data_IF_754223056335
#
_entry.id   IF_754223056335
#
_cell.length_a   1.000
_cell.length_b   1.000
_cell.length_c   1.000
_cell.angle_alpha   90.00
_cell.angle_beta   90.00
_cell.angle_gamma   90.00
#
_symmetry.space_group_name_H-M   'P 1'
#
loop_
_entity.id
_entity.type
_entity.pdbx_description
1 polymer ?
#
# COMPACT_ATOMS: atom_id res chain seq x y z
N UNK A 1 -28.21 22.26 -16.11
CA UNK A 1 -27.32 23.63 -16.44
C UNK A 1 -26.62 23.44 -15.05
N UNK A 2 -25.35 24.30 -15.01
CA UNK A 2 -24.64 24.26 -13.40
C UNK A 2 -23.45 23.14 -13.56
N UNK A 3 -22.50 23.10 -14.48
CA UNK A 3 -20.73 22.55 -14.87
C UNK A 3 -20.06 23.50 -13.70
N UNK A 4 -19.65 23.32 -12.08
CA UNK A 4 -18.68 23.94 -11.64
C UNK A 4 -17.81 24.17 -12.25
N UNK A 5 -17.16 25.26 -12.29
CA UNK A 5 -15.45 25.24 -12.97
C UNK A 5 -14.87 25.22 -11.63
N UNK A 6 -14.57 24.27 -10.97
CA UNK A 6 -13.18 24.18 -9.90
C UNK A 6 -12.01 24.67 -10.83
N UNK A 7 -11.51 25.82 -10.62
CA UNK A 7 -10.11 26.10 -11.08
C UNK A 7 -9.00 25.98 -9.68
N UNK A 8 -8.33 25.32 -9.60
CA UNK A 8 -7.05 25.32 -8.66
C UNK A 8 -5.51 25.06 -9.69
N UNK A 9 -5.22 26.50 -9.19
CA UNK A 9 -3.96 26.85 -9.84
C UNK A 9 -2.78 26.42 -8.57
N UNK A 10 -2.09 25.18 -9.23
CA UNK A 10 -1.06 24.60 -8.81
C UNK A 10 0.40 24.38 -9.56
N UNK A 11 1.15 25.01 -10.47
CA UNK A 11 1.78 25.16 -11.72
C UNK A 11 2.96 23.86 -11.35
N UNK A 12 2.11 22.70 -11.79
CA UNK A 12 3.27 22.05 -12.60
C UNK A 12 2.47 21.06 -13.29
N UNK A 13 2.32 21.56 -15.07
CA UNK A 13 1.58 21.08 -15.90
C UNK A 13 2.77 20.71 -17.30
N UNK A 14 2.61 19.60 -17.46
CA UNK A 14 3.66 18.89 -18.76
C UNK A 14 2.26 19.39 -20.16
N UNK A 15 3.36 19.38 -21.36
CA UNK A 15 3.07 19.92 -22.30
C UNK A 15 1.63 18.93 -23.07
N UNK A 16 1.01 18.50 -22.29
CA UNK A 16 0.03 17.61 -22.75
C UNK A 16 -1.34 18.22 -21.69
N UNK A 17 -0.91 19.08 -21.07
CA UNK A 17 -1.55 19.32 -20.35
C UNK A 17 -2.13 17.88 -18.28
N UNK A 18 -1.26 17.49 -18.83
CA UNK A 18 -1.03 16.27 -17.67
C UNK A 18 -0.45 16.87 -16.52
N UNK A 19 -0.34 16.42 -15.13
CA UNK A 19 0.05 16.60 -13.91
C UNK A 19 1.80 16.39 -14.42
N UNK A 20 2.66 17.33 -14.57
CA UNK A 20 4.54 16.70 -14.19
C UNK A 20 4.52 15.41 -13.44
N UNK A 21 4.63 14.29 -14.15
CA UNK A 21 5.22 13.17 -13.71
C UNK A 21 6.57 13.56 -12.46
N UNK A 22 6.65 13.09 -11.55
CA UNK A 22 8.29 13.04 -11.25
C UNK A 22 8.82 12.38 -12.35
N UNK A 23 10.25 12.59 -12.49
CA UNK A 23 11.40 12.13 -13.05
C UNK A 23 11.73 10.76 -13.03
N UNK A 24 11.85 10.30 -13.81
CA UNK A 24 11.77 8.26 -13.55
C UNK A 24 13.02 8.09 -12.25
N UNK A 25 13.85 8.92 -12.29
CA UNK A 25 14.86 8.60 -11.23
C UNK A 25 14.63 9.23 -9.50
N UNK A 26 13.65 10.15 -9.25
CA UNK A 26 12.80 10.54 -8.41
C UNK A 26 11.78 9.40 -7.98
N UNK A 27 11.15 8.68 -8.77
CA UNK A 27 10.39 7.84 -8.65
C UNK A 27 10.79 6.50 -7.85
N UNK A 28 12.37 5.77 -8.71
CA UNK A 28 13.01 5.00 -8.27
C UNK A 28 13.26 5.15 -6.34
N UNK A 29 14.25 6.23 -6.62
CA UNK A 29 14.51 6.96 -5.13
C UNK A 29 13.43 6.54 -4.30
N UNK A 30 12.02 7.11 -4.64
CA UNK A 30 11.35 7.23 -3.68
C UNK A 30 10.71 5.09 -3.44
N UNK A 31 10.57 4.87 -4.48
CA UNK A 31 10.63 2.86 -3.71
C UNK A 31 12.14 1.98 -3.15
N UNK A 32 12.91 2.77 -4.07
CA UNK A 32 14.28 2.40 -2.79
C UNK A 32 13.94 3.00 -1.10
N UNK A 33 13.66 4.21 -1.12
CA UNK A 33 13.58 4.57 0.47
C UNK A 33 12.31 3.79 1.22
N UNK A 34 11.29 3.56 0.30
CA UNK A 34 9.80 2.70 0.72
C UNK A 34 10.23 1.43 0.98
N UNK A 35 11.10 1.04 0.11
CA UNK A 35 11.39 -0.48 0.47
C UNK A 35 12.35 -1.32 1.62
N UNK A 36 13.51 0.03 1.52
CA UNK A 36 14.15 -0.23 2.79
C UNK A 36 13.49 0.37 4.16
N UNK A 37 12.30 1.13 4.10
CA UNK A 37 11.06 1.43 5.61
C UNK A 37 10.64 0.37 5.81
N UNK A 38 10.43 -0.55 4.97
CA UNK A 38 9.28 -1.48 4.87
C UNK A 38 9.70 -2.76 5.84
N UNK A 39 11.17 -2.70 4.68
CA UNK A 39 12.19 -3.78 5.51
C UNK A 39 12.01 -3.97 7.12
N UNK A 40 12.67 -2.77 7.17
CA UNK A 40 12.65 -2.32 9.00
C UNK A 40 11.60 -2.87 9.44
N UNK A 41 10.29 -2.32 9.09
CA UNK A 41 8.85 -2.96 9.30
C UNK A 41 9.21 -3.86 9.94
N UNK A 42 8.62 -4.57 8.93
CA UNK A 42 9.35 -5.96 9.12
C UNK A 42 9.88 -7.00 9.71
N UNK A 43 11.57 -6.51 10.00
CA UNK A 43 12.47 -6.84 11.08
C UNK A 43 11.88 -6.10 12.43
N UNK A 44 10.75 -5.65 12.73
CA UNK A 44 10.58 -5.23 14.28
C UNK A 44 9.05 -5.49 14.19
N UNK A 45 8.56 -6.36 13.60
CA UNK A 45 6.86 -7.01 13.13
C UNK A 45 6.04 -5.65 13.37
N UNK A 46 6.34 -4.60 12.92
CA UNK A 46 5.21 -3.80 12.73
C UNK A 46 4.95 -3.69 11.40
N UNK A 47 3.42 -4.14 11.27
CA UNK A 47 2.29 -4.45 9.99
C UNK A 47 2.23 -2.52 9.60
N UNK A 48 1.19 -1.76 11.00
CA UNK A 48 0.60 -0.33 10.85
C UNK A 48 1.56 0.78 11.18
N UNK A 49 2.25 1.15 10.07
CA UNK A 49 3.29 2.37 10.89
C UNK A 49 2.37 3.92 10.56
N UNK A 50 1.16 3.69 10.46
CA UNK A 50 -0.01 4.72 10.66
C UNK A 50 -0.40 4.41 12.11
N UNK A 51 -0.64 3.82 12.64
CA UNK A 51 -1.27 3.71 13.72
C UNK A 51 0.04 3.18 14.67
N UNK A 52 1.08 2.63 14.61
CA UNK A 52 2.15 2.47 15.50
C UNK A 52 3.08 2.86 15.09
N UNK A 53 3.17 4.50 14.68
CA UNK A 53 3.85 5.50 14.32
C UNK A 53 5.19 5.75 15.09
N UNK A 54 4.85 5.80 16.48
CA UNK A 54 5.77 5.99 17.56
C UNK A 54 6.73 5.21 17.37
N UNK A 55 6.09 3.95 17.65
CA UNK A 55 7.20 2.45 17.68
C UNK A 55 7.88 2.27 16.13
N UNK A 56 7.24 2.70 14.82
CA UNK A 56 8.07 2.90 13.73
C UNK A 56 9.05 4.08 13.52
N UNK A 57 8.84 5.05 14.15
CA UNK A 57 9.81 5.97 14.07
C UNK A 57 11.49 5.60 15.63
N UNK A 58 10.68 5.09 16.30
CA UNK A 58 11.66 4.48 17.15
C UNK A 58 12.58 3.89 16.29
N UNK A 59 12.19 2.61 16.17
CA UNK A 59 12.55 1.24 15.41
C UNK A 59 13.46 1.52 14.13
N UNK A 60 12.72 2.28 13.20
CA UNK A 60 13.01 2.89 11.38
C UNK A 60 13.32 4.39 11.60
N UNK A 61 13.41 4.62 12.52
CA UNK A 61 13.91 6.37 11.91
C UNK A 61 14.53 6.44 11.39
N UNK A 62 15.49 5.75 10.86
CA UNK A 62 16.41 6.79 9.77
C UNK A 62 15.99 6.58 8.22
N UNK A 63 15.48 5.17 8.34
CA UNK A 63 14.79 4.66 6.77
C UNK A 63 13.40 5.69 6.66
N UNK A 64 12.88 5.68 8.02
CA UNK A 64 11.31 6.81 7.63
C UNK A 64 11.72 8.31 7.06
N UNK A 65 13.32 8.56 7.55
CA UNK A 65 13.12 10.11 7.28
C UNK A 65 13.83 10.17 5.61
N UNK A 66 14.38 8.77 5.42
CA UNK A 66 15.17 8.46 3.90
C UNK A 66 13.55 8.41 2.81
N UNK A 67 12.52 7.49 3.28
CA UNK A 67 11.26 7.46 2.76
C UNK A 67 10.37 8.83 3.06
N UNK A 68 10.24 9.77 3.40
CA UNK A 68 9.90 10.79 3.78
C UNK A 68 10.52 12.14 3.02
N UNK A 69 12.21 11.76 2.68
CA UNK A 69 12.53 12.88 2.13
C UNK A 69 12.56 12.24 0.40
N UNK A 70 12.44 10.97 0.27
CA UNK A 70 13.04 10.34 -1.15
C UNK A 70 11.16 11.05 -2.14
N UNK A 71 10.41 10.78 -1.09
CA UNK A 71 9.01 10.43 -1.91
C UNK A 71 8.11 11.89 -1.60
N UNK A 72 6.86 11.92 -2.53
CA UNK A 72 5.74 13.38 -2.22
C UNK A 72 5.09 12.18 -0.96
N UNK A 73 4.48 13.75 0.29
CA UNK A 73 3.67 13.31 0.90
C UNK A 73 2.50 12.14 0.76
N UNK A 74 1.68 12.60 -0.44
CA UNK A 74 0.49 12.27 -1.25
C UNK A 74 1.14 10.38 -0.98
N UNK A 75 2.29 10.29 -1.59
CA UNK A 75 2.81 8.53 -1.97
C UNK A 75 3.50 7.95 -0.61
N UNK A 76 3.97 8.64 0.02
CA UNK A 76 4.28 8.07 1.48
C UNK A 76 2.95 7.51 2.85
N UNK A 77 1.51 8.53 2.27
CA UNK A 77 0.91 8.10 2.90
C UNK A 77 0.19 6.92 2.39
N UNK A 78 -0.24 6.92 1.26
CA UNK A 78 -0.61 5.95 0.31
C UNK A 78 0.01 4.50 0.52
N UNK A 79 0.97 4.66 0.26
CA UNK A 79 2.22 3.26 0.39
C UNK A 79 2.06 2.40 1.87
N UNK A 80 1.63 3.80 3.38
CA UNK A 80 1.40 3.58 4.44
C UNK A 80 0.42 2.32 4.60
N UNK A 81 -0.71 3.20 4.09
CA UNK A 81 -2.28 2.74 4.09
C UNK A 81 -2.33 1.13 2.95
N UNK A 82 -1.56 1.47 2.06
CA UNK A 82 -1.59 0.15 0.92
C UNK A 82 -1.10 -1.19 1.43
N UNK A 83 -0.02 -0.94 2.12
CA UNK A 83 0.62 -2.01 2.97
C UNK A 83 -0.40 -2.87 3.89
N UNK A 84 -0.83 -1.99 4.75
CA UNK A 84 -1.96 -2.63 5.55
C UNK A 84 -3.30 -3.55 4.83
N UNK A 85 -3.58 -2.82 3.83
CA UNK A 85 -5.26 -3.12 3.07
C UNK A 85 -4.63 -4.07 2.31
N UNK A 86 -3.07 -4.32 1.67
CA UNK A 86 -3.33 -5.36 1.04
C UNK A 86 -2.86 -6.96 2.01
N UNK A 87 -2.50 -6.92 3.28
CA UNK A 87 -1.87 -7.59 4.32
C UNK A 87 -3.75 -8.27 4.46
N UNK A 88 -4.37 -7.50 4.79
CA UNK A 88 -5.90 -7.59 5.08
C UNK A 88 -6.53 -8.41 4.26
N UNK A 89 -6.51 -7.72 2.52
CA UNK A 89 -6.75 -8.96 1.58
C UNK A 89 -5.87 -10.07 1.32
N UNK A 90 -5.11 -9.85 1.49
CA UNK A 90 -4.18 -11.35 1.63
C UNK A 90 -5.14 -12.70 2.55
N UNK A 91 -4.98 -11.95 4.07
CA UNK A 91 -5.88 -12.75 4.84
C UNK A 91 -6.93 -13.04 4.70
N UNK A 92 -7.77 -12.40 4.10
CA UNK A 92 -9.21 -12.69 4.15
C UNK A 92 -8.98 -13.71 2.73
N UNK A 93 -8.58 -13.57 1.74
CA UNK A 93 -8.48 -14.51 0.64
C UNK A 93 -7.93 -16.05 1.08
N UNK A 94 -6.96 -16.17 2.32
CA UNK A 94 -6.24 -17.35 3.03
C UNK A 94 -7.28 -17.71 3.68
N UNK A 95 -8.52 -17.05 4.66
CA UNK A 95 -9.48 -17.34 4.92
C UNK A 95 -10.43 -18.05 4.02
N UNK A 96 -11.08 -17.47 2.93
CA UNK A 96 -11.80 -17.65 1.88
C UNK A 96 -11.58 -19.32 1.44
N UNK A 97 -10.26 -18.86 1.01
CA UNK A 97 -9.95 -20.54 0.85
C UNK A 97 -9.61 -21.99 1.63
N UNK A 98 -9.50 -21.89 2.95
CA UNK A 98 -9.91 -22.11 3.82
C UNK A 98 -11.62 -23.05 4.01
N UNK A 99 -11.97 -22.17 4.24
CA UNK A 99 -13.51 -22.32 4.09
C UNK A 99 -14.18 -22.76 2.73
N UNK A 100 -13.40 -22.83 1.37
CA UNK A 100 -13.68 -23.40 0.05
C UNK A 100 -13.82 -24.84 0.38
N UNK A 101 -12.06 -24.65 0.70
CA UNK A 101 -11.50 -26.28 0.55
C UNK A 101 -12.57 -27.38 1.84
N UNK A 102 -12.76 -26.31 3.14
CA UNK A 102 -13.18 -27.00 4.01
C UNK A 102 -14.91 -27.64 3.75
N UNK A 103 -15.62 -26.78 2.89
CA UNK A 103 -16.73 -26.98 2.29
C UNK A 103 -16.99 -27.94 1.39
N UNK A 104 -15.59 -27.81 0.39
CA UNK A 104 -16.53 -29.22 -0.57
C UNK A 104 -15.73 -30.38 -0.16
N UNK A 105 -14.53 -30.38 0.88
CA UNK A 105 -14.56 -32.02 2.10
C UNK A 105 -15.61 -32.01 2.43
N UNK A 106 -16.77 -30.66 3.28
CA UNK A 106 -18.04 -31.49 3.65
C UNK A 106 -18.29 -32.39 2.78
N UNK A 107 -19.06 -31.80 1.19
CA UNK A 107 -19.90 -32.20 0.41
C UNK A 107 -19.49 -33.32 -0.01
N UNK A 108 -18.44 -33.37 -0.52
CA UNK A 108 -17.54 -35.01 -0.54
C UNK A 108 -18.02 -36.10 0.40
N UNK A 109 -18.17 -35.62 1.77
CA UNK A 109 -18.25 -36.69 2.61
C UNK A 109 -19.64 -37.03 2.47
N UNK A 110 -20.69 -36.07 2.15
CA UNK A 110 -22.02 -36.26 2.28
C UNK A 110 -22.60 -36.74 0.69
N UNK A 111 -21.36 -37.30 -0.13
CA UNK A 111 -21.24 -38.08 -1.17
C UNK A 111 -21.76 -37.19 -2.37
N UNK A 112 -21.42 -35.69 -2.49
CA UNK A 112 -21.34 -34.95 -3.90
C UNK A 112 -20.09 -35.49 -4.47
N UNK A 113 -20.48 -35.70 -5.81
CA UNK A 113 -19.37 -36.26 -6.78
C UNK A 113 -19.23 -35.30 -7.77
N UNK A 114 -18.23 -34.42 -8.22
CA UNK A 114 -17.95 -33.28 -8.93
C UNK A 114 -17.99 -34.51 -10.56
N UNK A 115 -19.23 -34.84 -10.99
CA UNK A 115 -19.38 -35.33 -12.11
C UNK A 115 -19.03 -34.08 -13.35
#
# INVERSE_FOLDING_TARGET
MGWLPWSSDSSNTASDGGRIAPDRTSRQRCYEGRDMFFSCLDRNDILDAIKDDKEARRKCGKEIAEFETACSRAWVKYFKEKRVMEYNRDKTIERIKKEDAAQVQELKAQGWNSR
#
